data_IF_956028100132
#
_entry.id   IF_956028100132
#
_cell.length_a   1.000
_cell.length_b   1.000
_cell.length_c   1.000
_cell.angle_alpha   90.00
_cell.angle_beta   90.00
_cell.angle_gamma   90.00
#
_symmetry.space_group_name_H-M   'P 1'
#
loop_
_entity.id
_entity.type
_entity.pdbx_description
1 polymer ?
#
# COMPACT_ATOMS: atom_id res chain seq x y z
N UNK A 1 67.89 -42.88 -24.22
CA UNK A 1 67.35 -43.76 -24.68
C UNK A 1 65.63 -43.98 -24.80
N UNK A 2 65.40 -42.93 -26.00
CA UNK A 2 63.92 -42.24 -26.31
C UNK A 2 63.22 -43.74 -26.53
N UNK A 3 62.01 -44.07 -25.99
CA UNK A 3 60.90 -44.50 -26.98
C UNK A 3 59.48 -43.54 -26.20
N UNK A 4 58.85 -43.18 -27.70
CA UNK A 4 57.65 -42.31 -27.95
C UNK A 4 56.27 -43.05 -28.03
N UNK A 5 55.52 -43.53 -27.36
CA UNK A 5 54.24 -43.85 -27.29
C UNK A 5 52.99 -43.30 -27.08
N UNK A 6 52.25 -42.98 -28.62
CA UNK A 6 51.08 -42.32 -28.56
C UNK A 6 49.82 -42.22 -27.97
N UNK A 7 49.23 -41.25 -28.09
CA UNK A 7 47.72 -41.22 -27.91
C UNK A 7 46.65 -41.00 -26.91
N UNK A 8 46.09 -40.38 -26.57
CA UNK A 8 45.34 -40.67 -26.57
C UNK A 8 44.04 -38.74 -26.27
N UNK A 9 43.56 -38.08 -27.44
CA UNK A 9 42.78 -36.93 -27.14
C UNK A 9 41.81 -36.81 -26.28
N UNK A 10 41.15 -36.47 -25.30
CA UNK A 10 39.53 -37.13 -24.87
C UNK A 10 39.69 -35.27 -25.34
N UNK A 11 38.95 -34.44 -25.93
CA UNK A 11 38.05 -33.48 -26.08
C UNK A 11 36.84 -33.63 -24.73
N UNK A 12 37.00 -33.06 -23.84
CA UNK A 12 35.48 -32.13 -23.33
C UNK A 12 35.32 -30.90 -24.02
N UNK A 13 33.96 -31.53 -24.43
CA UNK A 13 33.11 -30.41 -25.23
C UNK A 13 32.83 -29.37 -23.81
N UNK A 14 33.13 -28.26 -24.20
CA UNK A 14 33.08 -27.27 -23.36
C UNK A 14 31.66 -26.44 -24.13
N UNK A 15 30.42 -27.53 -23.03
CA UNK A 15 29.12 -26.91 -23.58
C UNK A 15 29.04 -25.26 -22.90
N UNK A 16 29.30 -24.56 -23.52
CA UNK A 16 29.23 -22.98 -23.92
C UNK A 16 27.71 -22.84 -23.65
N UNK A 17 26.35 -23.35 -22.65
CA UNK A 17 25.36 -22.76 -22.27
C UNK A 17 25.27 -21.34 -22.50
N UNK A 18 24.65 -20.45 -23.30
CA UNK A 18 24.63 -19.12 -23.43
C UNK A 18 23.84 -19.11 -22.28
N UNK A 19 24.02 -17.81 -21.52
CA UNK A 19 23.24 -17.55 -20.52
C UNK A 19 21.49 -16.82 -21.26
N UNK A 20 20.74 -17.59 -21.12
CA UNK A 20 19.02 -16.96 -21.79
C UNK A 20 19.01 -15.94 -20.90
N UNK A 21 19.23 -14.76 -21.30
CA UNK A 21 18.85 -13.43 -21.05
C UNK A 21 17.21 -13.30 -20.64
N UNK A 22 17.10 -13.23 -19.49
CA UNK A 22 15.51 -13.40 -18.93
C UNK A 22 14.85 -11.83 -19.77
N UNK A 23 14.34 -11.87 -20.72
CA UNK A 23 13.30 -10.95 -20.97
C UNK A 23 12.48 -9.81 -19.93
N UNK A 24 12.53 -8.79 -19.84
CA UNK A 24 11.79 -8.61 -18.79
C UNK A 24 10.72 -8.81 -18.45
N UNK A 25 10.29 -9.68 -17.84
CA UNK A 25 9.28 -9.87 -16.91
C UNK A 25 8.91 -8.87 -16.14
N UNK A 26 8.01 -7.84 -17.20
CA UNK A 26 6.81 -6.83 -16.47
C UNK A 26 5.89 -7.90 -15.89
N UNK A 27 6.20 -8.27 -14.61
CA UNK A 27 4.98 -8.92 -13.52
C UNK A 27 4.13 -8.14 -13.84
N UNK A 28 2.98 -8.54 -14.56
CA UNK A 28 1.83 -8.19 -14.35
C UNK A 28 1.74 -8.63 -13.11
N UNK A 29 1.50 -7.96 -12.22
CA UNK A 29 0.76 -7.84 -10.78
C UNK A 29 -0.39 -8.26 -11.04
N UNK A 30 -0.91 -9.81 -10.91
CA UNK A 30 -2.73 -9.64 -11.32
C UNK A 30 -3.36 -9.07 -9.95
N UNK A 31 -3.08 -7.82 -10.01
CA UNK A 31 -4.34 -7.17 -9.07
C UNK A 31 -5.11 -7.91 -8.45
N UNK A 32 -4.54 -8.83 -7.21
CA UNK A 32 -5.35 -9.01 -6.20
C UNK A 32 -7.01 -8.29 -5.96
N UNK A 33 -7.90 -8.76 -6.05
CA UNK A 33 -9.43 -7.72 -5.96
C UNK A 33 -8.95 -7.13 -4.63
N UNK A 34 -9.13 -5.79 -4.53
CA UNK A 34 -8.57 -5.42 -2.82
C UNK A 34 -10.06 -5.66 -2.50
N UNK A 35 -11.20 -5.48 -2.90
CA UNK A 35 -12.27 -5.67 -2.11
C UNK A 35 -13.17 -4.76 -2.41
N UNK A 36 -12.75 -3.49 -2.16
CA UNK A 36 -12.57 -1.92 -2.51
C UNK A 36 -13.70 -2.03 -4.27
N UNK A 37 -13.28 -2.96 -5.04
CA UNK A 37 -13.97 -2.75 -6.54
C UNK A 37 -15.46 -2.62 -6.61
N UNK A 38 -16.40 -3.17 -5.88
CA UNK A 38 -17.24 -3.21 -5.48
C UNK A 38 -18.12 -1.75 -5.18
N UNK A 39 -16.87 -0.99 -4.67
CA UNK A 39 -17.51 0.15 -4.17
C UNK A 39 -17.67 1.13 -5.61
N UNK A 40 -18.53 2.04 -5.80
CA UNK A 40 -18.19 2.72 -7.00
C UNK A 40 -17.78 3.98 -6.90
N UNK A 41 -17.09 4.62 -8.33
CA UNK A 41 -16.22 5.76 -8.16
C UNK A 41 -16.82 7.03 -7.13
N UNK A 42 -16.04 7.43 -6.66
CA UNK A 42 -16.41 8.96 -6.15
C UNK A 42 -17.08 9.76 -6.68
N UNK A 43 -18.36 10.09 -6.07
CA UNK A 43 -19.17 11.11 -6.56
C UNK A 43 -19.01 12.09 -6.29
N UNK A 44 -18.13 13.42 -6.47
CA UNK A 44 -18.20 14.77 -5.88
C UNK A 44 -19.49 15.35 -5.73
N UNK A 45 -20.32 15.67 -6.20
CA UNK A 45 -21.83 15.79 -6.72
C UNK A 45 -22.54 15.40 -4.90
N UNK A 46 -21.92 14.49 -4.30
CA UNK A 46 -22.38 13.66 -2.99
C UNK A 46 -21.90 14.47 -2.06
N UNK A 47 -20.28 15.30 -2.15
CA UNK A 47 -19.34 15.79 -1.17
C UNK A 47 -20.47 16.90 -0.26
N UNK A 48 -20.29 17.06 1.01
CA UNK A 48 -20.93 17.90 1.91
C UNK A 48 -19.86 19.48 1.39
N UNK A 49 -20.08 20.14 0.99
CA UNK A 49 -19.63 21.51 1.06
C UNK A 49 -18.00 21.70 2.00
N UNK A 50 -17.38 21.94 1.35
CA UNK A 50 -15.67 21.70 2.01
C UNK A 50 -15.27 22.71 3.40
N UNK A 51 -16.50 23.73 3.44
CA UNK A 51 -16.24 24.88 4.74
C UNK A 51 -17.19 23.97 6.08
N UNK A 52 -18.15 23.03 6.01
CA UNK A 52 -18.73 22.57 6.68
C UNK A 52 -18.57 20.76 6.46
N UNK A 53 -17.43 20.30 6.98
CA UNK A 53 -17.12 18.74 6.89
C UNK A 53 -17.60 17.96 8.03
N UNK A 54 -18.55 18.80 8.85
CA UNK A 54 -19.49 17.91 9.87
C UNK A 54 -19.80 16.94 9.50
N UNK A 55 -20.99 17.24 8.38
CA UNK A 55 -21.61 16.05 7.62
C UNK A 55 -21.15 15.24 7.01
N UNK A 56 -19.58 14.33 6.74
CA UNK A 56 -18.98 13.86 6.15
C UNK A 56 -19.38 12.25 6.78
N UNK A 57 -19.62 11.58 5.79
CA UNK A 57 -20.64 10.22 6.19
C UNK A 57 -19.41 8.88 5.79
N UNK A 58 -18.64 9.19 4.63
CA UNK A 58 -17.69 8.42 4.25
C UNK A 58 -16.41 8.45 5.33
N UNK A 59 -15.93 6.85 5.13
CA UNK A 59 -14.84 6.61 6.13
C UNK A 59 -13.44 7.78 6.12
N UNK A 60 -13.12 7.91 7.62
CA UNK A 60 -12.05 9.13 7.43
C UNK A 60 -11.06 8.14 8.55
N UNK A 61 -10.17 8.66 8.07
CA UNK A 61 -8.17 8.64 8.52
C UNK A 61 -8.16 10.07 9.42
N UNK A 62 -7.52 9.49 10.58
CA UNK A 62 -6.24 10.79 11.21
C UNK A 62 -5.08 9.81 11.48
N UNK A 63 -4.36 11.05 10.52
CA UNK A 63 -3.33 10.65 10.63
C UNK A 63 -2.93 11.43 12.03
N UNK A 64 -1.92 10.28 13.10
CA UNK A 64 -1.02 10.86 14.35
C UNK A 64 0.16 10.38 14.37
N UNK A 65 0.31 10.27 15.25
CA UNK A 65 1.82 9.83 15.86
C UNK A 65 2.41 8.79 16.07
N UNK A 66 1.34 8.04 16.87
CA UNK A 66 0.99 6.59 16.97
C UNK A 66 0.57 5.75 15.70
N UNK A 67 0.27 6.03 14.90
CA UNK A 67 -0.34 5.58 13.21
C UNK A 67 -1.28 6.40 12.95
N UNK A 68 -1.88 5.56 12.64
CA UNK A 68 -3.34 6.41 11.68
C UNK A 68 -4.75 5.79 12.49
N UNK A 69 -5.50 6.66 12.49
CA UNK A 69 -6.67 6.27 13.30
C UNK A 69 -8.27 6.40 12.23
N UNK A 70 -8.10 4.86 12.12
CA UNK A 70 -9.55 5.15 11.65
C UNK A 70 -10.84 5.36 12.57
N UNK A 71 -11.90 6.44 12.02
CA UNK A 71 -12.75 7.04 13.08
C UNK A 71 -13.91 6.04 13.20
N UNK A 72 -14.70 5.69 13.82
CA UNK A 72 -15.99 4.43 13.62
C UNK A 72 -16.78 5.93 14.20
N UNK A 73 -17.64 6.25 12.94
CA UNK A 73 -18.47 7.02 13.44
C UNK A 73 -19.84 6.80 14.17
N UNK A 74 -19.97 5.20 13.74
CA UNK A 74 -21.29 5.08 14.84
C UNK A 74 -20.78 4.32 16.35
N UNK A 75 -19.89 4.04 16.63
CA UNK A 75 -19.23 4.24 18.08
C UNK A 75 -18.85 5.01 18.94
N UNK A 76 -18.18 6.24 17.64
CA UNK A 76 -17.61 7.54 18.50
C UNK A 76 -15.99 6.68 19.18
N UNK A 77 -15.37 6.34 18.41
CA UNK A 77 -14.66 5.43 18.89
C UNK A 77 -13.17 5.78 17.37
N UNK A 78 -11.72 5.93 17.82
CA UNK A 78 -10.66 6.13 16.95
C UNK A 78 -9.86 4.77 17.18
N UNK A 79 -9.38 3.60 15.85
CA UNK A 79 -9.00 2.27 15.89
C UNK A 79 -7.79 2.91 15.63
N UNK A 80 -6.82 2.87 16.15
CA UNK A 80 -5.08 3.16 15.88
C UNK A 80 -4.79 2.02 15.11
N UNK A 81 -4.02 2.06 13.73
CA UNK A 81 -3.77 0.74 12.64
C UNK A 81 -2.45 1.45 12.39
N UNK A 82 -1.22 0.54 11.99
CA UNK A 82 -0.39 0.90 11.21
C UNK A 82 -0.59 1.17 10.22
N UNK A 83 -0.30 2.00 9.23
CA UNK A 83 -0.11 2.30 7.65
C UNK A 83 -0.41 0.75 6.82
N UNK A 84 0.45 0.06 6.86
CA UNK A 84 -0.11 -1.35 6.52
C UNK A 84 -1.60 -2.22 6.16
N UNK A 85 -1.95 -2.01 7.76
CA UNK A 85 -3.32 -2.36 8.11
C UNK A 85 -4.40 -1.30 7.34
N UNK A 86 -4.14 -0.12 7.27
CA UNK A 86 -5.41 0.96 6.95
C UNK A 86 -5.85 0.14 5.63
N UNK A 87 -5.66 -0.37 4.35
CA UNK A 87 -5.84 -1.28 3.40
C UNK A 87 -7.11 -2.27 3.75
N UNK A 88 -6.41 -2.91 4.66
CA UNK A 88 -7.25 -4.02 4.84
C UNK A 88 -8.81 -3.47 5.92
N UNK A 89 -8.55 -2.92 6.75
CA UNK A 89 -9.58 -2.32 7.43
C UNK A 89 -10.52 -1.45 6.88
N UNK A 90 -9.87 -0.77 5.63
CA UNK A 90 -11.07 -0.19 4.82
C UNK A 90 -12.21 -1.26 3.76
N UNK A 91 -11.48 -2.56 3.25
CA UNK A 91 -11.83 -3.05 2.42
C UNK A 91 -13.08 -4.10 3.27
N UNK A 92 -12.76 -4.45 5.08
CA UNK A 92 -13.44 -5.01 6.00
C UNK A 92 -14.98 -4.10 6.19
N UNK A 93 -15.11 -2.64 5.78
CA UNK A 93 -15.81 -1.79 5.90
C UNK A 93 -16.69 -2.50 5.10
N UNK A 94 -18.46 -2.40 5.67
CA UNK A 94 -19.76 -2.68 4.86
C UNK A 94 -19.59 -1.27 3.51
N UNK A 95 -20.75 -2.33 2.55
CA UNK A 95 -20.56 -1.20 1.69
C UNK A 95 -21.16 -0.18 2.30
N UNK A 96 -22.27 -0.12 3.03
CA UNK A 96 -23.16 1.37 3.58
C UNK A 96 -22.39 2.28 4.58
N UNK A 97 -21.08 1.99 4.58
CA UNK A 97 -20.01 3.12 4.98
C UNK A 97 -19.45 3.66 3.82
N UNK A 98 -19.90 3.81 2.63
CA UNK A 98 -19.12 4.35 1.93
C UNK A 98 -20.25 5.06 0.66
N UNK A 99 -21.11 6.22 1.52
CA UNK A 99 -22.33 7.13 0.84
C UNK A 99 -22.17 7.03 -0.64
N UNK A 100 -20.84 8.29 -0.29
CA UNK A 100 -20.18 8.55 -1.68
C UNK A 100 -19.28 8.30 -2.53
N UNK A 101 -19.06 6.92 -2.68
CA UNK A 101 -18.43 6.15 -3.63
C UNK A 101 -16.94 6.26 -2.54
N UNK A 102 -15.83 5.68 -3.53
CA UNK A 102 -14.54 4.96 -2.60
C UNK A 102 -13.64 6.32 -2.66
N UNK A 103 -14.18 7.19 -1.88
CA UNK A 103 -13.23 8.31 -1.05
C UNK A 103 -12.96 8.14 0.10
N UNK A 104 -11.89 8.54 0.83
CA UNK A 104 -11.85 8.63 2.27
C UNK A 104 -11.19 9.98 2.84
N UNK A 105 -12.13 10.33 3.86
CA UNK A 105 -11.22 11.96 4.33
C UNK A 105 -10.09 11.59 5.26
N UNK A 106 -8.84 12.30 4.79
CA UNK A 106 -7.70 12.29 5.68
C UNK A 106 -7.36 13.68 6.10
N UNK A 107 -7.36 13.57 7.52
CA UNK A 107 -7.01 14.53 8.61
C UNK A 107 -5.89 14.45 9.04
N UNK A 108 -5.18 15.72 9.97
CA UNK A 108 -3.82 15.34 10.30
C UNK A 108 -4.26 15.55 12.09
N UNK A 109 -4.04 15.13 13.33
CA UNK A 109 -4.00 15.22 14.68
C UNK A 109 -3.26 16.65 14.54
N UNK A 110 -3.07 17.50 15.73
CA UNK A 110 -1.95 18.43 16.14
C UNK A 110 -1.22 17.22 17.12
N UNK A 111 0.17 17.87 16.54
CA UNK A 111 1.21 16.71 17.57
C UNK A 111 0.80 17.33 19.41
N UNK A 112 1.70 16.14 20.00
CA UNK A 112 1.17 16.38 21.62
C UNK A 112 2.22 17.38 21.81
N UNK A 113 3.72 17.31 21.19
CA UNK A 113 4.18 18.62 21.08
C UNK A 113 4.93 19.10 20.22
N UNK A 114 5.90 20.13 20.31
CA UNK A 114 6.24 20.69 18.90
C UNK A 114 7.60 20.46 18.74
N UNK A 115 8.13 19.09 19.46
CA UNK A 115 8.87 18.71 19.06
C UNK A 115 9.75 18.13 17.49
N UNK A 116 10.72 18.29 17.32
CA UNK A 116 11.11 17.26 15.71
C UNK A 116 10.59 16.15 15.19
N UNK A 117 10.86 15.38 16.36
CA UNK A 117 10.81 14.15 16.34
C UNK A 117 9.00 13.64 16.22
N UNK A 118 8.04 14.57 16.86
CA UNK A 118 6.63 14.48 16.72
C UNK A 118 6.12 14.52 15.05
N UNK A 119 6.73 16.04 14.62
CA UNK A 119 6.47 15.93 12.95
C UNK A 119 7.07 14.97 12.24
N UNK A 120 8.55 14.60 12.21
CA UNK A 120 8.60 13.62 12.24
C UNK A 120 7.90 12.14 11.96
N UNK A 121 7.64 11.94 12.88
CA UNK A 121 6.51 10.60 12.78
C UNK A 121 5.07 10.85 11.89
N UNK A 122 4.56 12.33 12.07
CA UNK A 122 3.34 12.77 11.44
C UNK A 122 3.84 12.77 9.97
N UNK A 123 4.99 12.60 9.48
CA UNK A 123 5.04 12.63 8.21
C UNK A 123 5.45 11.63 7.65
N UNK A 124 6.10 10.43 8.24
CA UNK A 124 6.50 8.93 8.01
C UNK A 124 4.86 8.30 7.83
N UNK A 125 4.01 8.65 8.87
CA UNK A 125 2.64 7.93 8.83
C UNK A 125 1.85 8.31 7.66
N UNK A 126 2.05 9.82 7.66
CA UNK A 126 1.24 10.67 6.25
C UNK A 126 1.77 9.69 4.81
N UNK A 127 3.09 9.74 4.84
CA UNK A 127 3.81 9.11 3.50
C UNK A 127 3.72 7.86 2.87
N UNK A 128 2.71 7.06 3.48
CA UNK A 128 2.19 5.75 3.30
C UNK A 128 0.84 5.78 3.58
N UNK A 129 -0.38 7.02 3.41
CA UNK A 129 -1.29 7.19 2.31
C UNK A 129 -1.04 7.44 0.95
#
# INVERSE_FOLDING_TARGET
>A
MRILVTLILIGILAACSKPETPAPQTSAEVQQPTGLERIPDPDPTQYPKFHDMTDWRNPQLVVREDGIGLVDLANREIHILTPEQVPAELVSLPESAWPYGRVVLVTQAKPADNSEQAKVRLRENRGLL
#
